data_IF_889088659604
#
_entry.id   IF_889088659604
#
_cell.length_a   1.000
_cell.length_b   1.000
_cell.length_c   1.000
_cell.angle_alpha   90.00
_cell.angle_beta   90.00
_cell.angle_gamma   90.00
#
_symmetry.space_group_name_H-M   'P 1'
#
loop_
_entity.id
_entity.type
_entity.pdbx_description
1 polymer ?
#
# COMPACT_ATOMS: atom_id res chain seq x y z
N UNK A 1 -24.56 -12.03 6.60
CA UNK A 1 -23.13 -12.29 6.19
C UNK A 1 -22.40 -10.80 6.73
N UNK A 2 -21.64 -10.94 7.95
CA UNK A 2 -20.87 -9.71 8.58
C UNK A 2 -19.55 -9.57 7.64
N UNK A 3 -19.78 -8.37 6.83
CA UNK A 3 -18.70 -7.70 6.63
C UNK A 3 -17.49 -7.37 7.51
N UNK A 4 -16.32 -7.63 7.03
CA UNK A 4 -15.08 -7.40 7.28
C UNK A 4 -15.03 -6.07 7.42
N UNK A 5 -14.45 -5.53 8.76
CA UNK A 5 -14.86 -3.93 8.81
C UNK A 5 -13.31 -3.38 9.22
N UNK A 6 -12.58 -4.23 8.95
CA UNK A 6 -10.93 -3.93 9.38
C UNK A 6 -10.02 -2.78 8.58
N UNK A 7 -9.52 -2.15 8.92
CA UNK A 7 -8.63 -0.54 8.20
C UNK A 7 -7.70 -1.68 8.20
N UNK A 8 -7.25 -2.08 6.82
CA UNK A 8 -5.72 -2.43 6.38
C UNK A 8 -4.86 -1.21 5.59
N UNK A 9 -3.67 -1.54 6.02
CA UNK A 9 -2.60 -0.37 5.54
C UNK A 9 -1.65 -1.39 4.89
N UNK A 10 -1.31 -1.55 3.51
CA UNK A 10 -0.46 -2.28 2.75
C UNK A 10 0.54 -1.69 2.51
N UNK A 11 1.89 -2.25 2.67
CA UNK A 11 3.19 -1.43 2.91
C UNK A 11 4.13 -2.31 1.72
N UNK A 12 4.72 -1.72 0.76
CA UNK A 12 5.48 -2.23 -0.52
C UNK A 12 6.80 -1.48 -0.29
N UNK A 13 8.02 -2.41 -0.05
CA UNK A 13 9.20 -1.37 0.34
C UNK A 13 10.11 -1.82 -1.37
N UNK A 14 10.03 -1.14 -2.61
CA UNK A 14 9.96 -0.82 -3.79
C UNK A 14 9.74 -0.33 -4.24
N UNK A 15 11.15 0.73 -4.85
CA UNK A 15 11.03 1.88 -5.28
C UNK A 15 10.70 2.03 -6.80
N UNK A 16 10.43 0.98 -7.34
CA UNK A 16 9.86 1.15 -8.79
C UNK A 16 8.39 0.72 -8.65
N UNK A 17 8.09 0.19 -7.88
CA UNK A 17 6.70 -0.35 -7.55
C UNK A 17 5.98 1.87 -7.08
N UNK A 18 6.94 2.11 -6.44
CA UNK A 18 6.21 3.43 -6.04
C UNK A 18 6.58 4.46 -6.83
N UNK A 19 7.29 3.73 -8.31
CA UNK A 19 7.32 5.16 -9.35
C UNK A 19 6.19 4.71 -10.09
N UNK A 20 5.19 3.40 -10.32
CA UNK A 20 4.07 3.20 -10.99
C UNK A 20 3.01 3.59 -10.28
N UNK A 21 2.61 3.57 -8.74
CA UNK A 21 1.73 4.14 -7.85
C UNK A 21 1.84 5.47 -8.41
N UNK A 22 2.78 6.19 -8.39
CA UNK A 22 3.23 8.09 -8.39
C UNK A 22 2.39 8.12 -9.62
N UNK A 23 2.95 7.35 -11.00
CA UNK A 23 2.32 8.12 -12.39
C UNK A 23 0.98 6.85 -12.43
N UNK A 24 0.12 6.82 -11.53
CA UNK A 24 -0.87 5.77 -11.73
C UNK A 24 -0.98 5.07 -12.82
N UNK A 25 0.04 4.27 -12.46
CA UNK A 25 0.15 2.69 -14.31
C UNK A 25 -0.17 1.55 -13.49
N UNK A 26 -0.84 1.53 -13.35
CA UNK A 26 -1.76 0.02 -12.62
C UNK A 26 -1.48 -1.12 -13.49
N UNK A 27 -1.24 -0.78 -14.71
CA UNK A 27 -0.58 -2.15 -15.55
C UNK A 27 1.09 -2.56 -15.59
N UNK A 28 1.78 -1.44 -15.00
CA UNK A 28 3.15 -2.13 -14.89
C UNK A 28 3.26 -2.56 -13.31
N UNK A 29 2.57 -1.51 -12.54
CA UNK A 29 2.31 -2.04 -11.44
C UNK A 29 1.97 -3.69 -11.25
N UNK A 30 1.05 -3.88 -11.57
CA UNK A 30 0.58 -5.40 -11.70
C UNK A 30 1.39 -6.43 -12.50
N UNK A 31 2.07 -5.71 -13.66
CA UNK A 31 3.01 -6.77 -14.24
C UNK A 31 4.22 -6.90 -13.01
N UNK A 32 4.35 -6.07 -12.73
CA UNK A 32 5.66 -5.94 -11.60
C UNK A 32 5.44 -7.08 -10.16
N UNK A 33 4.37 -6.57 -9.77
CA UNK A 33 3.93 -7.40 -8.68
C UNK A 33 3.73 -8.73 -8.90
N UNK A 34 3.73 -9.66 -10.52
CA UNK A 34 3.62 -10.72 -10.80
C UNK A 34 4.96 -10.81 -11.15
N UNK A 35 6.08 -10.41 -11.66
CA UNK A 35 7.14 -10.76 -11.37
C UNK A 35 7.96 -11.98 -10.26
N UNK A 36 9.04 -12.85 -10.96
CA UNK A 36 9.79 -13.50 -9.69
C UNK A 36 9.97 -12.99 -8.93
N UNK A 37 10.87 -11.48 -9.13
CA UNK A 37 11.67 -11.24 -8.28
C UNK A 37 10.80 -10.45 -7.17
N UNK A 38 9.40 -10.15 -7.33
CA UNK A 38 8.71 -9.60 -6.09
C UNK A 38 8.70 -10.41 -4.78
N UNK A 39 9.08 -9.93 -3.95
CA UNK A 39 9.50 -10.59 -2.78
C UNK A 39 7.93 -10.88 -1.71
N UNK A 40 7.49 -9.89 -1.40
CA UNK A 40 6.27 -9.77 -0.25
C UNK A 40 5.55 -7.95 -0.08
N UNK A 41 4.63 -8.27 0.20
CA UNK A 41 4.40 -6.89 1.51
C UNK A 41 4.10 -6.89 2.88
N UNK A 42 4.11 -6.05 2.98
CA UNK A 42 3.85 -6.11 4.68
C UNK A 42 2.09 -5.85 4.51
N UNK A 43 1.56 -6.01 5.42
CA UNK A 43 0.24 -5.66 5.71
C UNK A 43 -0.67 -5.44 7.59
N UNK A 44 -0.94 -4.24 7.70
CA UNK A 44 -1.34 -4.14 9.08
C UNK A 44 -2.67 -3.89 9.35
N UNK A 45 -3.38 -4.79 9.94
CA UNK A 45 -4.47 -4.28 10.28
C UNK A 45 -5.24 -3.30 11.81
N UNK A 46 -5.91 -2.92 11.57
CA UNK A 46 -6.43 -1.54 12.74
C UNK A 46 -8.01 -1.80 12.85
N UNK A 47 -8.58 -1.84 13.90
CA UNK A 47 -10.07 -1.69 14.08
C UNK A 47 -10.68 -0.78 14.10
N UNK A 48 -9.68 0.60 14.00
CA UNK A 48 -10.57 1.72 13.73
C UNK A 48 -9.87 3.14 12.56
N UNK A 49 -10.16 4.05 11.75
CA UNK A 49 -9.49 4.43 11.17
C UNK A 49 -8.72 5.21 11.93
N UNK A 50 -9.27 6.14 13.00
CA UNK A 50 -7.94 6.69 13.43
C UNK A 50 -6.96 6.50 13.57
N UNK A 51 -6.90 4.80 14.60
CA UNK A 51 -5.95 3.76 14.15
C UNK A 51 -4.58 4.03 13.15
N UNK A 52 -5.37 3.52 12.19
CA UNK A 52 -4.84 3.43 10.93
C UNK A 52 -4.44 4.39 10.16
N UNK A 53 -4.87 5.94 10.29
CA UNK A 53 -4.25 6.66 9.74
C UNK A 53 -3.07 7.45 10.99
N UNK A 54 -3.08 7.07 12.33
CA UNK A 54 -2.04 7.27 13.14
C UNK A 54 -0.95 6.87 12.86
N UNK A 55 -0.98 5.36 12.53
CA UNK A 55 0.15 4.88 11.86
C UNK A 55 0.65 5.11 10.24
N UNK A 56 -0.15 5.57 9.71
CA UNK A 56 0.41 6.39 7.78
C UNK A 56 1.30 7.08 8.46
N UNK A 57 0.31 7.68 9.47
CA UNK A 57 1.35 9.51 9.64
C UNK A 57 2.77 9.30 10.19
N UNK A 58 2.50 8.14 11.57
CA UNK A 58 4.06 7.90 11.51
C UNK A 58 5.34 7.48 10.79
N UNK A 59 4.26 6.45 9.72
CA UNK A 59 5.61 6.56 8.43
C UNK A 59 5.90 7.60 7.93
N UNK A 60 5.25 8.58 7.39
CA UNK A 60 5.21 9.44 6.66
C UNK A 60 6.53 10.95 7.36
N UNK A 61 6.04 10.95 8.90
CA UNK A 61 6.91 11.89 9.68
C UNK A 61 8.56 11.25 10.31
N UNK A 62 8.48 10.21 9.87
CA UNK A 62 10.13 9.30 9.79
C UNK A 62 10.78 9.62 9.08
N UNK A 63 10.74 10.71 7.92
CA UNK A 63 11.00 10.78 6.46
C UNK A 63 11.25 12.04 6.13
N UNK A 64 11.12 13.42 7.57
CA UNK A 64 11.27 14.50 7.25
C UNK A 64 10.38 15.04 5.97
N UNK A 65 9.10 15.30 6.80
CA UNK A 65 8.23 15.69 5.65
C UNK A 65 7.61 15.07 4.52
N UNK A 66 8.62 14.09 3.98
CA UNK A 66 8.69 13.23 2.63
C UNK A 66 8.21 11.98 2.95
N UNK A 67 7.31 11.41 2.09
CA UNK A 67 7.13 10.42 1.69
C UNK A 67 8.17 9.34 1.47
N UNK A 68 8.57 8.50 2.61
CA UNK A 68 10.01 7.11 2.38
C UNK A 68 9.50 7.49 1.15
N UNK A 69 10.89 7.49 0.67
CA UNK A 69 11.37 6.93 -1.09
C UNK A 69 11.38 5.01 -0.64
N UNK A 70 11.06 4.98 -1.78
CA UNK A 70 10.74 3.53 -1.52
C UNK A 70 9.91 2.95 -1.63
N UNK A 71 9.19 3.42 -0.87
CA UNK A 71 7.61 2.81 -0.29
C UNK A 71 6.63 3.39 -0.79
N UNK A 72 5.47 1.93 -1.04
CA UNK A 72 4.60 2.34 -1.11
C UNK A 72 3.16 1.71 -0.59
N UNK A 73 2.93 3.01 0.10
CA UNK A 73 1.36 2.81 1.31
C UNK A 73 0.27 2.87 0.94
N UNK A 74 -0.48 1.42 0.87
CA UNK A 74 -1.72 1.54 0.27
C UNK A 74 -2.84 1.79 1.44
N UNK A 75 -4.01 2.56 1.44
CA UNK A 75 -4.72 2.11 2.68
C UNK A 75 -6.28 1.60 2.11
N UNK A 76 -6.82 1.01 2.63
CA UNK A 76 -7.74 -0.20 2.39
C UNK A 76 -9.15 0.71 2.43
N UNK A 77 -9.11 1.88 3.20
CA UNK A 77 -10.24 2.66 2.45
C UNK A 77 -10.21 3.56 2.11
N UNK A 78 -9.16 3.98 1.03
CA UNK A 78 -8.82 4.57 0.12
C UNK A 78 -9.49 4.16 -1.34
N UNK A 79 -10.68 4.85 -1.65
CA UNK A 79 -10.91 3.95 -3.37
C UNK A 79 -9.55 4.34 -4.41
N UNK A 80 -8.98 4.90 -4.12
CA UNK A 80 -7.88 5.23 -5.56
C UNK A 80 -6.52 4.21 -5.10
N UNK A 81 -6.37 3.26 -4.11
CA UNK A 81 -5.34 2.60 -3.75
C UNK A 81 -6.42 0.91 -4.26
N UNK A 82 -7.26 1.03 -4.66
CA UNK A 82 -8.17 -0.43 -4.83
C UNK A 82 -7.40 -1.33 -5.70
N UNK A 83 -7.09 -0.77 -6.84
CA UNK A 83 -6.74 -1.44 -7.79
C UNK A 83 -5.61 -2.13 -7.38
N UNK A 84 -4.67 -1.57 -6.78
CA UNK A 84 -2.96 -1.09 -6.65
C UNK A 84 -3.17 -2.36 -5.38
N UNK A 85 -4.19 -2.68 -4.14
CA UNK A 85 -4.25 -3.50 -3.46
C UNK A 85 -4.64 -4.74 -4.00
N UNK A 86 -5.31 -4.89 -4.95
CA UNK A 86 -6.24 -5.97 -5.72
C UNK A 86 -5.27 -6.86 -6.40
N UNK A 87 -4.24 -6.03 -7.06
CA UNK A 87 -3.02 -6.20 -7.66
C UNK A 87 -2.40 -7.56 -6.51
N UNK A 88 -2.07 -6.86 -5.75
CA UNK A 88 -0.72 -7.23 -4.56
C UNK A 88 -1.56 -8.34 -4.28
N UNK A 89 -3.05 -8.55 -3.69
CA UNK A 89 -3.60 -9.39 -3.19
C UNK A 89 -3.71 -10.72 -3.83
N UNK A 90 -3.81 -10.49 -5.68
CA UNK A 90 -4.07 -12.00 -6.73
C UNK A 90 -2.80 -12.01 -7.37
N UNK A 91 -1.32 -11.53 -6.42
CA UNK A 91 -0.11 -11.64 -7.32
C UNK A 91 0.36 -13.52 -6.59
#
# INVERSE_FOLDING_TARGET
>A
MKKDNKFRVYIVNDSYLEDCFINDDIDAFTESVNDDDFISYDCEEFETEKESTKFVEGLFYGCDERSPRGIVVLCSWNDCDEPFINALINA
#
